data_IF_489219064659
#
_entry.id   IF_489219064659
#
_cell.length_a   1.000
_cell.length_b   1.000
_cell.length_c   1.000
_cell.angle_alpha   90.00
_cell.angle_beta   90.00
_cell.angle_gamma   90.00
#
_symmetry.space_group_name_H-M   'P 1'
#
loop_
_entity.id
_entity.type
_entity.pdbx_description
1 polymer ?
#
# COMPACT_ATOMS: atom_id res chain seq x y z
N UNK A 1 23.02 0.86 27.91
CA UNK A 1 22.83 -0.30 27.30
C UNK A 1 22.39 -0.22 25.53
N UNK A 2 22.18 -1.15 24.73
CA UNK A 2 22.13 -0.76 23.48
C UNK A 2 21.07 -2.05 22.93
N UNK A 3 20.86 -2.59 23.68
CA UNK A 3 19.34 -3.93 23.49
C UNK A 3 18.28 -3.54 24.06
N UNK A 4 17.55 -3.88 23.39
CA UNK A 4 15.68 -3.64 23.28
C UNK A 4 14.68 -4.57 22.92
N UNK A 5 13.52 -4.41 23.48
CA UNK A 5 12.75 -5.51 23.10
C UNK A 5 11.70 -5.50 23.28
N UNK A 6 10.89 -5.05 21.83
CA UNK A 6 9.76 -4.51 21.43
C UNK A 6 8.46 -4.73 22.41
N UNK A 7 8.15 -5.88 22.92
CA UNK A 7 7.27 -6.54 24.04
C UNK A 7 7.62 -6.41 25.47
N UNK A 8 8.38 -5.08 25.69
CA UNK A 8 8.91 -5.24 27.16
C UNK A 8 7.87 -4.07 27.80
N UNK A 9 7.75 -4.36 29.31
CA UNK A 9 6.65 -3.47 29.84
C UNK A 9 6.29 -1.69 29.99
N UNK A 10 5.28 -1.34 29.54
CA UNK A 10 6.03 -0.23 29.06
C UNK A 10 6.18 0.21 28.16
N UNK A 11 6.58 -0.17 27.30
CA UNK A 11 6.96 -0.10 25.48
C UNK A 11 5.38 0.96 25.21
N UNK A 12 6.00 1.51 24.10
CA UNK A 12 5.07 1.61 23.67
C UNK A 12 5.15 1.05 21.99
N UNK A 13 3.62 1.43 21.53
CA UNK A 13 3.55 0.76 20.15
C UNK A 13 4.13 1.59 18.81
N UNK A 14 5.04 1.00 18.06
CA UNK A 14 5.11 1.36 17.01
C UNK A 14 4.63 1.25 15.56
N UNK A 15 4.02 1.42 14.59
CA UNK A 15 4.18 1.29 13.08
C UNK A 15 5.08 0.27 12.70
N UNK A 16 6.32 0.86 12.54
CA UNK A 16 7.55 -0.10 11.92
C UNK A 16 7.75 -0.72 12.71
N UNK A 17 7.69 -1.22 14.33
CA UNK A 17 8.13 -2.40 14.65
C UNK A 17 7.03 -3.32 14.45
N UNK A 18 5.35 -3.03 14.59
CA UNK A 18 4.78 -4.03 14.42
C UNK A 18 4.88 -4.75 12.81
N UNK A 19 5.15 -3.69 11.86
CA UNK A 19 5.44 -3.91 10.09
C UNK A 19 6.74 -5.04 9.95
N UNK A 20 7.71 -4.91 10.89
CA UNK A 20 9.08 -5.37 11.28
C UNK A 20 8.40 -6.78 11.53
N UNK A 21 7.82 -7.05 12.65
CA UNK A 21 7.79 -8.27 13.25
C UNK A 21 6.30 -9.13 12.32
N UNK A 22 5.03 -8.39 11.50
CA UNK A 22 4.41 -9.11 10.60
C UNK A 22 4.71 -9.50 9.60
N UNK A 23 6.36 -8.69 8.85
CA UNK A 23 6.66 -9.11 7.93
C UNK A 23 7.45 -10.24 7.92
N UNK A 24 7.95 -10.49 9.56
CA UNK A 24 8.37 -12.20 9.75
C UNK A 24 7.66 -13.05 9.52
N UNK A 25 6.32 -12.79 10.17
CA UNK A 25 4.71 -13.66 10.68
C UNK A 25 4.86 -13.93 9.09
N UNK A 26 5.31 -13.48 8.05
CA UNK A 26 4.52 -14.11 6.62
C UNK A 26 5.67 -14.46 5.63
N UNK A 27 7.14 -14.16 6.35
CA UNK A 27 8.10 -14.70 5.72
C UNK A 27 8.17 -13.73 4.48
N UNK A 28 7.94 -12.57 5.06
CA UNK A 28 8.68 -11.29 3.86
C UNK A 28 7.45 -11.33 2.46
N UNK A 29 6.22 -11.73 2.88
CA UNK A 29 5.50 -12.08 1.61
C UNK A 29 4.49 -11.25 1.61
N UNK A 30 4.71 -10.08 0.11
CA UNK A 30 3.08 -9.40 0.21
C UNK A 30 2.07 -9.83 -0.42
N UNK A 31 1.12 -10.16 0.52
CA UNK A 31 -0.54 -10.71 -0.06
C UNK A 31 -1.45 -9.97 -0.12
N UNK A 32 -2.58 -10.76 -1.03
CA UNK A 32 -3.81 -10.12 -0.50
C UNK A 32 -4.58 -10.88 -0.05
N UNK A 33 -5.55 -10.00 0.82
CA UNK A 33 -6.11 -10.71 1.81
C UNK A 33 -7.78 -10.68 1.00
N UNK A 34 -8.57 -12.57 1.56
CA UNK A 34 -9.77 -12.35 1.03
C UNK A 34 -10.84 -11.46 1.32
N UNK A 35 -10.69 -10.47 1.21
CA UNK A 35 -11.34 -9.37 2.12
C UNK A 35 -12.27 -8.41 0.65
N UNK A 36 -13.36 -7.91 1.48
CA UNK A 36 -13.91 -7.06 0.47
C UNK A 36 -14.09 -7.23 -0.70
N UNK A 37 -13.94 -6.98 -2.01
CA UNK A 37 -14.65 -7.16 -3.52
C UNK A 37 -13.06 -8.28 -3.75
N UNK A 38 -11.99 -8.12 -3.38
CA UNK A 38 -10.26 -8.58 -3.38
C UNK A 38 -10.07 -8.00 -4.49
N UNK A 39 -10.35 -6.47 -4.44
CA UNK A 39 -9.33 -5.27 -5.45
C UNK A 39 -9.73 -5.63 -7.11
N UNK A 40 -11.29 -6.26 -7.10
CA UNK A 40 -11.69 -6.57 -8.43
C UNK A 40 -11.55 -5.07 -9.26
N UNK A 41 -11.25 -5.53 -10.76
CA UNK A 41 -11.02 -4.05 -11.70
C UNK A 41 -11.76 -4.35 -12.71
N UNK A 42 -12.10 -3.11 -13.14
CA UNK A 42 -12.94 -2.92 -14.09
C UNK A 42 -12.53 -1.85 -15.03
N UNK A 43 -12.60 -1.96 -16.54
CA UNK A 43 -12.09 -0.90 -16.87
C UNK A 43 -12.94 0.13 -17.98
N UNK A 44 -12.83 1.35 -18.29
CA UNK A 44 -13.69 1.95 -19.23
C UNK A 44 -12.75 2.91 -19.86
N UNK A 45 -12.65 3.04 -20.80
CA UNK A 45 -11.55 3.42 -21.84
C UNK A 45 -10.14 3.02 -21.57
N UNK A 46 -9.57 4.27 -20.81
CA UNK A 46 -8.06 4.24 -19.90
C UNK A 46 -8.13 4.23 -18.59
N UNK A 47 -9.49 4.56 -18.09
CA UNK A 47 -9.47 4.70 -16.80
C UNK A 47 -10.26 3.00 -16.22
N UNK A 48 -8.98 2.71 -15.04
CA UNK A 48 -9.62 1.85 -14.21
C UNK A 48 -9.86 2.10 -13.10
N UNK A 49 -11.36 1.36 -12.36
CA UNK A 49 -12.00 0.89 -10.87
C UNK A 49 -11.55 0.17 -10.15
N UNK A 50 -10.85 -0.19 -9.19
CA UNK A 50 -10.12 -0.91 -8.24
C UNK A 50 -11.20 -0.94 -6.96
N UNK A 51 -11.61 -2.03 -7.40
CA UNK A 51 -12.73 -1.87 -5.82
C UNK A 51 -12.16 -2.04 -4.42
N UNK A 52 -12.72 -2.74 -3.44
CA UNK A 52 -12.82 -2.67 -1.96
C UNK A 52 -12.19 -3.75 -1.88
N UNK A 53 -10.99 -3.57 -0.67
CA UNK A 53 -10.51 -4.62 -0.76
C UNK A 53 -9.12 -4.45 0.47
N UNK A 54 -8.41 -5.74 1.06
CA UNK A 54 -7.44 -6.10 2.00
C UNK A 54 -5.91 -6.17 1.38
N UNK A 55 -5.04 -5.72 1.70
CA UNK A 55 -3.82 -6.43 1.52
C UNK A 55 -2.49 -6.17 2.33
N UNK A 56 -1.41 -6.72 2.70
CA UNK A 56 -0.20 -6.98 3.58
C UNK A 56 0.66 -6.78 2.77
N UNK A 57 1.37 -5.15 3.27
CA UNK A 57 2.67 -4.93 1.83
C UNK A 57 3.53 -4.80 3.03
N UNK A 58 4.64 -5.74 3.18
CA UNK A 58 5.67 -5.86 3.62
C UNK A 58 5.55 -5.46 5.52
N UNK A 59 4.62 -6.22 5.98
CA UNK A 59 3.85 -6.30 7.28
C UNK A 59 3.08 -5.35 7.71
N UNK A 60 2.28 -3.94 6.55
CA UNK A 60 1.53 -2.82 6.11
C UNK A 60 0.17 -3.57 5.97
N UNK A 61 -0.95 -3.60 6.73
CA UNK A 61 -2.39 -3.39 6.40
C UNK A 61 -2.80 -2.46 5.36
N UNK A 62 -3.21 -3.13 4.44
CA UNK A 62 -3.79 -1.91 3.02
C UNK A 62 -4.81 -1.99 3.07
N UNK A 63 -6.20 -0.76 2.77
CA UNK A 63 -7.18 -1.35 2.80
C UNK A 63 -7.71 -0.29 2.04
N UNK A 64 -8.37 -0.78 0.97
CA UNK A 64 -9.05 0.30 -0.02
C UNK A 64 -10.88 0.27 0.71
N UNK A 65 -11.20 1.50 1.00
CA UNK A 65 -12.88 1.03 1.91
C UNK A 65 -13.60 1.79 0.29
N UNK A 66 -13.55 2.23 -0.44
CA UNK A 66 -14.25 2.57 -1.62
C UNK A 66 -14.01 2.50 -2.81
N UNK A 67 -14.49 2.11 -3.91
CA UNK A 67 -13.21 1.79 -5.38
C UNK A 67 -12.82 3.29 -5.91
N UNK A 68 -11.37 2.91 -5.63
CA UNK A 68 -10.87 4.26 -6.49
C UNK A 68 -10.55 4.37 -8.25
N UNK A 69 -9.84 4.86 -8.37
CA UNK A 69 -10.21 5.01 -10.22
C UNK A 69 -8.26 5.43 -10.52
N UNK A 70 -7.92 4.90 -11.47
CA UNK A 70 -6.75 5.04 -11.70
C UNK A 70 -6.41 5.32 -13.24
N UNK A 71 -6.12 6.53 -13.63
CA UNK A 71 -6.04 6.44 -15.54
C UNK A 71 -4.42 5.86 -15.83
N UNK A 72 -4.74 4.84 -17.29
CA UNK A 72 -3.55 3.74 -17.54
C UNK A 72 -3.21 4.79 -18.71
N UNK A 73 -2.10 4.70 -19.02
CA UNK A 73 -1.18 5.47 -19.80
C UNK A 73 -1.39 4.64 -21.02
N UNK A 74 -1.74 5.62 -22.01
CA UNK A 74 -2.12 4.98 -23.51
C UNK A 74 -0.96 4.68 -24.29
N UNK A 75 -1.36 3.28 -25.22
CA UNK A 75 -0.04 2.54 -26.04
C UNK A 75 1.02 2.10 -25.00
N UNK A 76 0.66 1.32 -24.29
CA UNK A 76 1.31 0.70 -22.79
C UNK A 76 0.97 -0.37 -22.21
N UNK A 77 1.94 -0.99 -21.78
CA UNK A 77 2.22 -2.17 -20.61
C UNK A 77 2.62 -2.13 -19.69
N UNK A 78 2.27 -2.76 -18.49
CA UNK A 78 2.55 -2.57 -17.21
C UNK A 78 2.19 -3.63 -15.88
N UNK A 79 2.03 -2.85 -14.75
CA UNK A 79 1.34 -3.05 -13.67
C UNK A 79 0.54 -2.03 -12.85
N UNK A 80 -0.80 -2.69 -12.54
CA UNK A 80 -1.68 -1.51 -11.60
C UNK A 80 -0.73 -2.05 -10.43
N UNK A 81 -0.68 -1.08 -9.16
CA UNK A 81 0.25 -1.46 -8.64
C UNK A 81 -0.28 -0.56 -6.95
N UNK A 82 -0.10 -0.93 -5.90
CA UNK A 82 -0.23 -0.84 -4.78
C UNK A 82 1.03 0.03 -4.36
N UNK A 83 1.27 1.30 -3.81
CA UNK A 83 2.91 1.35 -3.43
C UNK A 83 2.66 2.27 -2.38
N UNK A 84 3.15 1.34 -1.49
CA UNK A 84 3.96 2.09 -0.18
C UNK A 84 5.07 3.05 -0.10
N UNK A 85 4.80 4.23 0.12
CA UNK A 85 5.91 5.31 -0.20
C UNK A 85 6.23 5.81 1.35
N UNK A 86 7.52 5.56 2.03
CA UNK A 86 7.78 6.30 3.49
C UNK A 86 8.65 7.36 2.98
N UNK A 87 8.49 8.32 1.78
CA UNK A 87 9.15 9.34 2.01
C UNK A 87 8.23 10.27 2.11
N UNK A 88 6.70 9.72 1.97
CA UNK A 88 5.74 10.69 2.00
C UNK A 88 5.80 11.17 3.35
N UNK A 89 4.81 11.73 3.31
CA UNK A 89 4.22 12.06 4.73
C UNK A 89 2.65 12.29 5.44
N UNK A 90 2.29 11.98 6.25
CA UNK A 90 0.51 11.57 6.02
C UNK A 90 0.38 13.01 7.07
N UNK A 91 -0.99 13.88 6.56
CA UNK A 91 -1.55 14.98 7.04
C UNK A 91 -2.26 14.27 8.81
N UNK A 92 -2.19 15.42 9.66
CA UNK A 92 -2.75 14.86 10.57
C UNK A 92 -3.69 16.22 10.77
N UNK A 93 -4.57 16.05 11.25
CA UNK A 93 -5.92 17.05 11.89
C UNK A 93 -6.99 16.86 12.84
N UNK A 94 -7.28 17.63 13.82
CA UNK A 94 -7.77 17.44 15.56
C UNK A 94 -6.20 17.55 16.25
N UNK A 95 -7.05 16.85 17.55
CA UNK A 95 -6.22 16.90 18.35
C UNK A 95 -5.85 15.39 18.99
N UNK A 96 -4.84 15.04 18.96
CA UNK A 96 -4.74 13.43 20.12
C UNK A 96 -5.02 12.89 20.79
N UNK A 97 -5.82 11.91 21.06
CA UNK A 97 -6.82 11.42 21.77
C UNK A 97 -7.69 12.21 21.99
N UNK A 98 -8.22 13.01 21.22
CA UNK A 98 -10.10 13.20 20.69
C UNK A 98 -10.51 12.30 19.89
N UNK A 99 -12.19 12.74 19.48
CA UNK A 99 -12.76 12.13 18.62
C UNK A 99 -12.44 13.01 17.28
N UNK A 100 -11.85 13.94 17.20
CA UNK A 100 -11.80 15.07 15.90
C UNK A 100 -9.91 14.39 15.67
N UNK A 101 -9.54 13.73 15.87
CA UNK A 101 -8.16 13.06 15.60
C UNK A 101 -8.59 12.48 14.37
N UNK A 102 -7.64 13.01 13.20
CA UNK A 102 -7.74 11.56 11.67
C UNK A 102 -6.38 12.08 11.29
N UNK A 103 -6.23 11.37 10.39
CA UNK A 103 -4.92 11.29 9.67
C UNK A 103 -5.41 10.83 8.35
N UNK A 104 -5.05 11.76 7.15
CA UNK A 104 -4.84 11.31 5.85
C UNK A 104 -3.81 10.56 5.52
N UNK A 105 -3.99 9.44 5.29
CA UNK A 105 -3.33 8.42 4.61
C UNK A 105 -2.26 9.28 3.46
N UNK A 106 -0.78 9.73 3.15
CA UNK A 106 -0.15 10.19 2.02
C UNK A 106 0.56 8.72 1.46
N UNK A 107 0.87 7.54 2.59
CA UNK A 107 2.22 6.67 2.46
C UNK A 107 2.13 5.62 1.00
N UNK A 108 0.55 5.85 1.08
CA UNK A 108 -0.23 4.42 0.20
C UNK A 108 -0.98 5.12 -0.87
N UNK A 109 -0.85 4.77 -2.24
CA UNK A 109 -1.38 4.78 -3.35
C UNK A 109 -1.60 3.82 -4.44
N UNK A 110 -2.46 4.07 -5.63
CA UNK A 110 -2.67 3.45 -6.90
C UNK A 110 -1.34 4.50 -7.97
N UNK A 111 -0.89 3.09 -8.29
CA UNK A 111 0.17 3.90 -9.47
C UNK A 111 -0.03 2.86 -10.96
N UNK A 112 0.10 2.88 -12.00
CA UNK A 112 0.27 2.38 -12.91
C UNK A 112 1.83 2.36 -13.52
N UNK A 113 2.40 0.98 -13.16
CA UNK A 113 3.70 0.95 -13.20
C UNK A 113 4.31 0.52 -14.51
N UNK A 114 5.18 1.30 -16.02
CA UNK A 114 5.26 0.70 -17.09
C UNK A 114 6.81 0.61 -17.54
N UNK A 115 7.54 0.50 -16.05
CA UNK A 115 8.89 -0.34 -16.10
C UNK A 115 9.05 -1.64 -15.04
N UNK A 116 10.48 -1.62 -14.56
CA UNK A 116 10.40 -2.55 -13.17
C UNK A 116 9.85 -1.89 -12.01
N UNK A 117 9.17 -2.67 -11.05
CA UNK A 117 8.76 -2.49 -9.85
C UNK A 117 9.96 -1.97 -9.51
N UNK A 118 9.72 -1.38 -8.29
CA UNK A 118 10.57 -1.03 -7.27
C UNK A 118 10.34 -1.66 -6.05
N UNK A 119 11.18 -2.72 -5.64
CA UNK A 119 10.39 -3.31 -4.51
C UNK A 119 11.71 -3.26 -3.37
N UNK A 120 11.50 -2.29 -2.88
CA UNK A 120 12.44 -1.96 -1.50
C UNK A 120 12.22 -2.79 -0.35
N UNK A 121 13.09 -2.96 0.46
CA UNK A 121 12.63 -4.02 1.69
C UNK A 121 12.63 -2.51 2.84
N UNK A 122 11.17 -2.56 3.23
CA UNK A 122 10.85 -1.37 3.80
C UNK A 122 11.18 -1.52 5.25
N UNK A 123 11.42 -2.51 5.89
CA UNK A 123 12.22 -3.21 7.00
C UNK A 123 13.17 -2.95 7.07
N UNK A 124 14.09 -2.26 6.25
CA UNK A 124 15.72 -2.69 6.30
C UNK A 124 16.02 -1.59 5.59
N UNK A 125 15.41 -0.01 5.88
CA UNK A 125 16.09 1.17 5.23
C UNK A 125 15.82 1.82 3.84
N UNK A 126 14.68 0.84 3.47
CA UNK A 126 13.99 1.32 1.82
C UNK A 126 13.15 2.08 2.10
N UNK A 127 12.45 2.68 0.85
CA UNK A 127 11.38 3.49 1.19
C UNK A 127 9.78 3.44 0.04
N UNK A 128 10.65 2.47 -0.76
CA UNK A 128 9.65 2.57 -1.74
C UNK A 128 9.28 0.66 -2.20
N UNK A 129 7.89 0.37 -1.90
CA UNK A 129 7.15 -0.79 -2.17
C UNK A 129 6.28 -0.34 -2.69
N UNK A 130 6.48 -1.02 -4.10
CA UNK A 130 4.75 -1.38 -5.38
C UNK A 130 4.78 -3.15 -5.55
N UNK A 131 3.38 -3.50 -5.02
CA UNK A 131 2.80 -4.60 -5.30
C UNK A 131 1.67 -4.29 -5.90
N UNK A 132 2.52 -5.48 -7.30
CA UNK A 132 1.57 -5.16 -8.59
C UNK A 132 0.22 -6.42 -8.12
N UNK A 133 -1.11 -5.69 -8.49
CA UNK A 133 -1.93 -6.56 -8.45
C UNK A 133 -3.34 -6.87 -9.74
N UNK A 134 -2.53 -6.32 -10.57
CA UNK A 134 -2.84 -6.46 -11.76
C UNK A 134 -1.99 -6.28 -12.97
N UNK A 135 -1.74 -6.66 -14.71
CA UNK A 135 -1.35 -6.52 -15.34
C UNK A 135 -2.72 -5.74 -16.59
N UNK A 136 -1.55 -4.38 -16.93
CA UNK A 136 -2.66 -3.75 -17.83
C UNK A 136 -1.52 -3.64 -19.48
N UNK A 137 -2.43 -3.91 -20.38
CA UNK A 137 -2.07 -3.50 -22.09
C UNK A 137 -2.65 -2.55 -22.54
N UNK A 138 -2.18 -1.39 -22.62
CA UNK A 138 -3.33 -0.26 -23.18
C UNK A 138 -3.34 -0.12 -25.02
N UNK A 139 -4.27 0.42 -25.57
CA UNK A 139 -3.96 1.03 -26.74
C UNK A 139 -4.12 2.58 -26.64
N UNK A 140 -4.96 3.34 -27.52
CA UNK A 140 -4.85 4.57 -27.76
C UNK A 140 -5.81 5.12 -26.82
N UNK A 141 -7.04 4.36 -26.76
CA UNK A 141 -8.19 4.30 -26.05
C UNK A 141 -8.55 3.71 -24.93
N UNK A 142 -8.33 2.83 -25.37
CA UNK A 142 -8.95 1.09 -24.28
C UNK A 142 -7.55 0.78 -23.64
N UNK A 143 -7.96 -0.51 -22.77
CA UNK A 143 -7.32 -0.97 -21.90
C UNK A 143 -7.84 -2.62 -21.57
#
# INVERSE_FOLDING_TARGET
>A
MAITMYQSDRNTVSPANDASLYTAITNGQSVILPRGNNFNITVNGLVATIGTGQAIVQGRLIEITQPETLTLPANSSGYIAIVVDLTKTNDVSGDIGTPSYSVKVNQVYLAAVTGTLTQDDLNNGGFVNEMAIAKFTTTTTTA
#
